data_IF_512488224176
#
_entry.id   IF_512488224176
#
_cell.length_a   1.000
_cell.length_b   1.000
_cell.length_c   1.000
_cell.angle_alpha   90.00
_cell.angle_beta   90.00
_cell.angle_gamma   90.00
#
_symmetry.space_group_name_H-M   'P 1'
#
loop_
_entity.id
_entity.type
_entity.pdbx_description
1 polymer ?
#
# COMPACT_ATOMS: atom_id res chain seq x y z
N UNK A 1 -3.83 5.13 -8.78
CA UNK A 1 -4.50 3.67 -8.74
C UNK A 1 -5.26 3.56 -7.89
N UNK A 2 -6.43 2.72 -8.09
CA UNK A 2 -7.02 2.54 -6.92
C UNK A 2 -7.23 1.14 -6.62
N UNK A 3 -7.09 0.19 -5.42
CA UNK A 3 -7.53 -1.29 -5.22
C UNK A 3 -8.43 -1.68 -4.29
N UNK A 4 -9.19 -2.65 -4.65
CA UNK A 4 -10.15 -3.34 -4.35
C UNK A 4 -9.63 -4.41 -3.80
N UNK A 5 -9.08 -4.50 -2.94
CA UNK A 5 -8.07 -5.66 -2.05
C UNK A 5 -8.76 -6.56 -0.83
N UNK A 6 -9.10 -5.52 -0.21
CA UNK A 6 -10.15 -6.13 1.45
C UNK A 6 -10.62 -7.15 1.40
N UNK A 7 -10.47 -8.02 2.15
CA UNK A 7 -11.41 -9.11 2.48
C UNK A 7 -11.28 -10.11 3.45
N UNK A 8 -11.27 -9.27 4.55
CA UNK A 8 -11.61 -9.98 6.21
C UNK A 8 -11.72 -11.93 6.18
N UNK A 9 -12.55 -11.80 5.45
CA UNK A 9 -13.10 -13.78 5.14
C UNK A 9 -12.25 -13.97 4.00
N UNK A 10 -11.67 -13.37 3.29
CA UNK A 10 -10.53 -14.39 2.11
C UNK A 10 -11.56 -15.21 1.57
N UNK A 11 -13.13 -14.75 1.17
CA UNK A 11 -13.29 -15.40 0.08
C UNK A 11 -13.72 -14.96 -1.22
N UNK A 12 -12.80 -13.99 -1.53
CA UNK A 12 -12.96 -13.49 -2.88
C UNK A 12 -11.38 -13.90 -4.13
N UNK A 13 -11.82 -15.08 -4.83
CA UNK A 13 -11.32 -15.28 -5.69
C UNK A 13 -9.98 -14.76 -6.10
N UNK A 14 -10.89 -13.79 -6.85
CA UNK A 14 -10.09 -12.54 -7.31
C UNK A 14 -10.07 -10.72 -6.46
N UNK A 15 -8.79 -9.97 -7.06
CA UNK A 15 -9.50 -8.55 -6.40
C UNK A 15 -9.03 -7.79 -7.47
N UNK A 16 -9.47 -6.38 -7.50
CA UNK A 16 -9.48 -5.56 -8.74
C UNK A 16 -8.94 -4.20 -8.19
N UNK A 17 -7.81 -4.17 -9.30
CA UNK A 17 -7.12 -2.53 -9.15
C UNK A 17 -8.00 -1.92 -10.49
N UNK A 18 -8.22 -0.64 -10.36
CA UNK A 18 -8.98 0.26 -11.36
C UNK A 18 -7.80 1.79 -11.33
N UNK A 19 -7.25 2.02 -12.88
CA UNK A 19 -6.40 3.27 -13.39
C UNK A 19 -7.51 4.42 -13.40
N UNK A 20 -7.68 5.03 -12.90
CA UNK A 20 -8.17 6.88 -12.79
C UNK A 20 -7.15 7.57 -13.44
N UNK A 21 -7.60 8.34 -14.44
CA UNK A 21 -6.62 9.64 -14.56
C UNK A 21 -6.87 10.82 -13.25
N UNK A 22 -5.90 11.39 -12.84
CA UNK A 22 -6.11 12.35 -12.01
C UNK A 22 -6.41 13.35 -12.75
N UNK A 23 -7.58 14.18 -12.03
CA UNK A 23 -8.60 15.28 -12.92
C UNK A 23 -7.58 16.58 -12.89
N UNK A 24 -7.42 17.41 -13.96
CA UNK A 24 -6.59 18.49 -14.43
C UNK A 24 -6.67 19.75 -13.08
N UNK A 25 -8.36 19.79 -12.58
CA UNK A 25 -8.89 20.40 -11.76
C UNK A 25 -9.46 19.92 -10.41
N UNK A 26 -9.51 20.21 -9.51
CA UNK A 26 -9.96 20.04 -8.59
C UNK A 26 -11.14 20.58 -8.26
N UNK A 27 -12.48 19.05 -8.18
CA UNK A 27 -13.94 19.47 -8.63
C UNK A 27 -14.19 20.01 -7.17
N UNK A 28 -15.22 21.12 -7.52
CA UNK A 28 -15.85 21.53 -6.53
C UNK A 28 -17.02 20.82 -5.47
N UNK A 29 -17.35 19.75 -6.62
CA UNK A 29 -18.47 18.79 -5.73
C UNK A 29 -18.22 17.26 -6.00
N UNK A 30 -19.05 16.74 -5.61
CA UNK A 30 -18.74 15.32 -5.89
C UNK A 30 -18.84 14.62 -7.23
N UNK A 31 -18.00 14.53 -8.32
CA UNK A 31 -17.93 13.90 -9.49
C UNK A 31 -17.57 12.11 -9.73
N UNK A 32 -17.77 11.34 -10.98
CA UNK A 32 -17.84 10.42 -11.07
C UNK A 32 -15.96 10.26 -11.74
N UNK A 33 -15.20 9.59 -11.69
CA UNK A 33 -14.07 9.75 -12.58
C UNK A 33 -14.35 8.49 -13.61
N UNK A 34 -13.85 8.71 -14.43
CA UNK A 34 -13.75 7.43 -15.26
C UNK A 34 -12.61 6.77 -15.61
N UNK A 35 -13.26 5.30 -14.62
CA UNK A 35 -12.00 4.13 -15.34
C UNK A 35 -11.49 3.97 -16.68
N UNK A 36 -9.83 4.50 -16.59
CA UNK A 36 -9.32 4.17 -17.95
C UNK A 36 -9.05 2.69 -18.18
N UNK A 37 -8.57 1.58 -16.85
CA UNK A 37 -8.12 0.42 -17.01
C UNK A 37 -8.57 -0.33 -15.84
N UNK A 38 -9.22 -1.36 -16.16
CA UNK A 38 -9.11 -2.20 -14.59
C UNK A 38 -8.54 -3.64 -14.92
N UNK A 39 -7.60 -3.99 -13.95
CA UNK A 39 -6.56 -5.51 -13.82
C UNK A 39 -7.87 -6.32 -12.94
N UNK A 40 -8.20 -7.49 -13.30
CA UNK A 40 -8.52 -8.55 -12.42
C UNK A 40 -7.03 -9.63 -11.57
N UNK A 41 -7.20 -9.44 -10.61
CA UNK A 41 -5.75 -10.18 -10.16
C UNK A 41 -6.12 -11.17 -9.26
N UNK A 42 -5.38 -12.38 -9.21
CA UNK A 42 -5.57 -13.34 -8.72
C UNK A 42 -3.77 -13.53 -7.79
N UNK A 43 -4.31 -13.94 -6.54
CA UNK A 43 -3.10 -14.58 -5.52
C UNK A 43 -2.58 -15.99 -6.16
N UNK A 44 -0.92 -16.22 -6.35
CA UNK A 44 -1.11 -17.57 -6.64
C UNK A 44 -1.05 -18.76 -5.82
N UNK A 45 -1.31 -18.21 -4.61
CA UNK A 45 -1.81 -19.36 -3.46
C UNK A 45 -2.94 -18.93 -3.13
N UNK A 46 -3.31 -19.04 -1.92
CA UNK A 46 -5.03 -18.90 -1.76
C UNK A 46 -5.07 -17.45 -1.41
N UNK A 47 -6.43 -17.47 -1.12
CA UNK A 47 -7.58 -16.00 -1.39
C UNK A 47 -6.42 -15.29 -0.11
N UNK A 48 -6.49 -14.09 0.07
CA UNK A 48 -6.08 -12.76 1.02
C UNK A 48 -6.63 -11.99 1.24
N UNK A 49 -6.73 -11.91 2.66
CA UNK A 49 -6.83 -10.10 3.17
C UNK A 49 -6.01 -9.18 2.77
N UNK A 50 -5.93 -8.12 2.05
CA UNK A 50 -4.80 -6.87 1.53
C UNK A 50 -5.19 -5.50 1.90
N UNK A 51 -4.55 -4.83 2.57
CA UNK A 51 -4.97 -3.09 2.85
C UNK A 51 -3.79 -1.98 2.05
N UNK A 52 -2.74 -2.91 1.47
CA UNK A 52 -1.40 -1.99 0.80
C UNK A 52 -1.60 -2.21 -0.31
N UNK A 53 -1.63 -1.32 -0.94
CA UNK A 53 -1.02 -1.39 -2.67
C UNK A 53 0.13 -0.39 -2.61
N UNK A 54 1.37 -0.54 -3.43
CA UNK A 54 2.61 0.30 -3.45
C UNK A 54 2.87 0.13 -4.62
N UNK A 55 3.20 0.92 -5.74
CA UNK A 55 3.93 1.81 -6.86
C UNK A 55 5.01 1.98 -6.82
N UNK A 56 6.02 0.60 -7.22
CA UNK A 56 7.50 1.29 -7.15
C UNK A 56 7.82 2.71 -8.18
N UNK A 57 8.01 3.78 -8.09
CA UNK A 57 7.87 5.18 -9.35
C UNK A 57 9.41 4.71 -9.92
N UNK A 58 10.28 3.73 -9.81
CA UNK A 58 11.14 3.37 -10.62
C UNK A 58 11.28 2.70 -11.68
N UNK A 59 10.42 1.13 -11.52
CA UNK A 59 10.28 0.08 -12.32
C UNK A 59 8.33 -0.03 -12.76
N UNK A 60 7.78 1.03 -12.11
CA UNK A 60 6.59 1.08 -11.94
C UNK A 60 5.85 -0.55 -11.64
N UNK A 61 6.56 -1.32 -10.97
CA UNK A 61 5.84 -2.32 -10.59
C UNK A 61 5.07 -1.98 -9.34
N UNK A 62 3.99 -3.15 -9.48
CA UNK A 62 2.79 -2.91 -8.28
C UNK A 62 3.34 -3.82 -7.27
N UNK A 63 2.84 -3.56 -6.10
CA UNK A 63 3.20 -4.25 -4.77
C UNK A 63 1.58 -4.38 -4.13
N UNK A 64 1.45 -5.64 -4.04
CA UNK A 64 0.19 -5.67 -2.73
C UNK A 64 0.92 -6.84 -1.56
N UNK A 65 0.80 -6.15 -0.50
CA UNK A 65 1.01 -7.14 0.66
C UNK A 65 0.02 -7.49 1.43
N UNK A 66 -0.31 -8.85 2.07
CA UNK A 66 -1.15 -8.82 2.66
C UNK A 66 -1.92 -8.94 4.36
N UNK A 67 -2.71 -8.54 4.92
CA UNK A 67 -2.76 -8.00 5.92
C UNK A 67 -2.62 -8.88 7.66
N UNK A 68 -3.50 -10.10 7.61
CA UNK A 68 -3.74 -10.66 8.73
C UNK A 68 -2.78 -11.95 8.87
N UNK A 69 -2.34 -12.24 8.24
CA UNK A 69 -1.21 -13.99 7.97
C UNK A 69 -0.29 -13.46 9.11
N UNK A 70 0.06 -14.56 9.82
CA UNK A 70 1.35 -14.20 10.99
C UNK A 70 2.42 -14.10 10.58
N UNK A 71 2.50 -13.95 9.31
CA UNK A 71 3.96 -13.26 8.34
C UNK A 71 2.91 -12.99 7.31
N UNK A 72 3.43 -11.60 7.06
CA UNK A 72 2.55 -11.09 5.53
C UNK A 72 3.20 -11.70 4.30
N UNK A 73 2.33 -11.21 2.98
CA UNK A 73 3.38 -12.13 1.95
C UNK A 73 3.28 -10.71 0.90
N UNK A 74 3.92 -10.42 0.06
CA UNK A 74 4.74 -9.59 -0.63
C UNK A 74 4.14 -10.16 -1.94
N UNK A 75 3.10 -9.51 -2.50
CA UNK A 75 2.34 -9.84 -4.21
C UNK A 75 3.08 -8.69 -5.09
N UNK A 76 3.78 -9.33 -6.37
CA UNK A 76 3.48 -8.30 -7.32
C UNK A 76 3.27 -8.46 -8.73
N UNK A 77 2.99 -7.67 -8.96
CA UNK A 77 2.63 -7.37 -10.58
C UNK A 77 3.55 -6.61 -11.47
N UNK A 78 4.42 -6.72 -12.36
CA UNK A 78 5.50 -6.24 -13.31
C UNK A 78 4.86 -5.46 -14.03
N UNK A 79 5.12 -4.42 -14.05
CA UNK A 79 5.12 -3.36 -15.63
C UNK A 79 5.99 -3.52 -16.56
N UNK A 80 5.54 -3.39 -17.84
CA UNK A 80 4.27 -2.99 -18.15
C UNK A 80 2.95 -4.01 -17.97
N UNK A 81 1.79 -3.99 -16.99
CA UNK A 81 0.67 -4.75 -16.85
C UNK A 81 0.10 -5.47 -17.91
N UNK A 82 -0.19 -6.63 -17.80
CA UNK A 82 -1.06 -7.04 -19.26
C UNK A 82 -2.11 -7.25 -19.07
N UNK A 83 -2.62 -7.14 -20.53
CA UNK A 83 -3.99 -6.74 -21.36
C UNK A 83 -4.23 -8.59 -20.96
N UNK A 84 -4.73 -9.04 -20.07
CA UNK A 84 -5.26 -10.75 -20.16
C UNK A 84 -6.77 -10.43 -19.22
N UNK A 85 -7.03 -11.57 -19.06
CA UNK A 85 -8.93 -11.50 -18.32
C UNK A 85 -8.21 -11.89 -16.99
N UNK A 86 -7.48 -12.25 -16.48
CA UNK A 86 -6.64 -12.30 -14.90
C UNK A 86 -5.62 -12.58 -15.25
N UNK A 87 -4.49 -11.44 -14.57
CA UNK A 87 -2.99 -11.62 -14.14
C UNK A 87 -2.97 -12.45 -12.68
N UNK A 88 -1.79 -13.14 -12.70
CA UNK A 88 -1.80 -14.21 -11.26
C UNK A 88 -0.45 -13.35 -10.97
N UNK A 89 -0.78 -12.92 -9.62
CA UNK A 89 0.82 -12.01 -9.19
C UNK A 89 1.66 -12.64 -8.75
N UNK A 90 2.84 -12.68 -8.63
CA UNK A 90 3.92 -13.23 -8.17
C UNK A 90 3.83 -12.73 -7.13
N UNK A 91 4.60 -14.01 -5.77
CA UNK A 91 4.90 -14.07 -4.24
C UNK A 91 5.84 -13.86 -4.58
N UNK A 92 6.46 -12.31 -4.37
CA UNK A 92 8.49 -12.39 -3.92
C UNK A 92 9.16 -12.60 -2.69
N UNK A 93 8.15 -12.64 -1.54
CA UNK A 93 8.61 -12.61 -0.21
C UNK A 93 7.63 -12.68 1.27
N UNK A 94 8.04 -13.19 1.92
CA UNK A 94 7.47 -13.32 3.36
C UNK A 94 8.04 -12.23 4.25
N UNK A 95 7.43 -11.37 5.20
CA UNK A 95 7.97 -10.39 5.93
C UNK A 95 7.23 -10.86 7.11
N UNK A 96 8.26 -11.04 8.64
CA UNK A 96 7.78 -11.16 9.88
C UNK A 96 7.23 -10.30 10.44
N UNK A 97 6.01 -9.70 9.81
CA UNK A 97 5.03 -8.89 10.35
C UNK A 97 3.72 -9.36 9.96
N UNK A 98 2.50 -8.43 10.83
CA UNK A 98 1.13 -8.95 10.54
C UNK A 98 0.22 -7.47 10.78
N UNK A 99 -0.73 -7.95 10.20
CA UNK A 99 -1.96 -6.55 10.40
C UNK A 99 -1.22 -5.44 9.91
N UNK A 100 -0.88 -5.38 8.60
CA UNK A 100 -0.50 -4.56 8.23
C UNK A 100 -1.63 -3.76 7.14
N UNK A 101 -1.84 -2.40 7.39
CA UNK A 101 -2.44 -1.75 6.67
C UNK A 101 -2.24 -0.38 5.57
N UNK A 102 -1.40 -0.01 5.68
CA UNK A 102 -0.86 0.93 4.81
C UNK A 102 0.52 0.93 4.30
N UNK A 103 1.13 1.42 3.62
CA UNK A 103 2.99 1.48 3.19
C UNK A 103 2.52 2.88 1.77
N UNK A 104 3.79 3.32 1.73
CA UNK A 104 4.05 3.83 0.66
C UNK A 104 5.69 4.10 0.39
N UNK A 105 6.07 4.35 -0.76
CA UNK A 105 7.14 4.53 -1.20
C UNK A 105 7.28 6.08 -1.56
N UNK A 106 8.45 6.13 -1.32
CA UNK A 106 8.64 7.78 -1.38
C UNK A 106 9.19 8.43 -2.90
N UNK A 107 8.79 9.37 -3.61
CA UNK A 107 8.96 9.51 -5.26
C UNK A 107 10.44 9.04 -5.97
N UNK A 108 11.53 9.05 -5.01
CA UNK A 108 12.12 9.10 -5.95
C UNK A 108 12.75 7.38 -5.65
N UNK A 109 11.97 6.40 -5.16
CA UNK A 109 11.92 5.44 -4.93
C UNK A 109 13.01 4.68 -3.76
N UNK A 110 13.46 5.37 -3.02
CA UNK A 110 14.57 4.94 -2.03
C UNK A 110 14.19 5.08 -1.07
N UNK A 111 13.01 5.29 -0.20
CA UNK A 111 12.04 5.06 1.23
C UNK A 111 10.91 4.22 0.94
N UNK A 112 10.71 3.46 1.94
CA UNK A 112 9.50 2.52 1.97
C UNK A 112 9.34 2.62 3.14
N UNK A 113 7.70 3.13 3.39
CA UNK A 113 7.35 2.76 4.33
C UNK A 113 6.58 1.93 4.64
N UNK A 114 5.92 0.83 6.11
CA UNK A 114 5.12 -0.20 6.11
C UNK A 114 4.50 0.18 6.80
N UNK A 115 3.06 -0.05 7.29
CA UNK A 115 2.28 0.55 8.76
C UNK A 115 1.34 -0.70 9.32
N UNK A 116 1.53 -0.92 10.01
CA UNK A 116 0.76 -1.87 11.19
C UNK A 116 -0.39 -0.75 12.01
N UNK A 117 -1.35 -1.72 12.97
CA UNK A 117 -1.88 -1.17 13.71
C UNK A 117 -1.23 -0.37 14.90
N UNK A 118 0.12 -1.12 14.91
CA UNK A 118 1.08 -0.25 16.54
C UNK A 118 2.21 0.07 15.75
N UNK A 119 2.96 0.19 14.92
CA UNK A 119 3.98 0.65 14.26
C UNK A 119 3.90 0.96 12.43
N UNK A 120 5.36 1.82 12.21
CA UNK A 120 5.78 2.30 11.12
C UNK A 120 6.79 2.20 11.04
N UNK A 121 7.20 0.99 9.94
CA UNK A 121 8.45 0.16 9.70
C UNK A 121 8.82 1.23 8.46
N UNK A 122 10.74 1.85 8.51
CA UNK A 122 11.01 2.00 7.84
C UNK A 122 12.02 1.40 7.06
N UNK A 123 12.24 1.52 5.99
CA UNK A 123 13.03 0.65 4.86
C UNK A 123 14.23 2.28 3.74
N UNK A 124 15.43 1.50 3.63
CA UNK A 124 15.98 2.12 2.45
C UNK A 124 16.40 1.40 1.48
N UNK A 125 15.71 1.73 0.35
CA UNK A 125 16.40 0.85 -0.68
C UNK A 125 17.84 1.42 -1.32
N UNK A 126 18.65 0.61 -1.38
CA UNK A 126 19.84 1.01 -2.12
C UNK A 126 20.01 0.92 -3.43
N UNK A 127 20.86 1.51 -4.10
CA UNK A 127 21.08 2.09 -5.66
C UNK A 127 20.75 0.73 -6.35
N UNK A 128 20.12 -0.24 -7.73
CA UNK A 128 20.35 -1.09 -8.05
C UNK A 128 19.35 -2.43 -7.06
N UNK A 129 18.65 -1.93 -6.13
CA UNK A 129 17.94 -3.01 -5.33
C UNK A 129 16.87 -2.90 -5.67
N UNK A 130 15.82 -4.00 -5.37
CA UNK A 130 14.57 -4.23 -5.79
C UNK A 130 14.00 -3.78 -4.40
N UNK A 131 12.41 -3.02 -4.71
CA UNK A 131 11.58 -3.17 -3.19
C UNK A 131 11.84 -4.32 -2.76
N UNK A 132 11.37 -5.67 -3.32
CA UNK A 132 11.29 -6.97 -2.36
C UNK A 132 12.83 -7.14 -1.59
N UNK A 133 13.95 -7.10 -2.21
CA UNK A 133 15.34 -6.76 -1.46
C UNK A 133 15.64 -6.31 -0.32
N UNK A 134 14.80 -4.88 -0.40
CA UNK A 134 14.96 -3.59 0.49
C UNK A 134 13.72 -3.96 1.67
N UNK A 135 12.74 -4.92 0.98
CA UNK A 135 11.59 -4.88 2.32
C UNK A 135 12.69 -6.45 3.37
N UNK A 136 13.25 -6.84 2.96
CA UNK A 136 14.18 -8.13 3.90
C UNK A 136 14.54 -7.41 4.19
N UNK A 137 15.15 -6.21 4.49
CA UNK A 137 16.17 -5.99 5.45
C UNK A 137 15.57 -5.93 6.75
N UNK A 138 16.44 -5.32 7.77
CA UNK A 138 15.84 -4.94 9.24
C UNK A 138 15.88 -3.57 8.53
N UNK A 139 14.40 -3.53 9.02
CA UNK A 139 13.58 -2.31 9.40
C UNK A 139 13.58 -1.52 10.53
N UNK A 140 13.74 0.43 10.39
CA UNK A 140 13.93 0.86 11.04
C UNK A 140 12.36 1.40 12.19
N UNK A 141 12.05 1.28 13.05
CA UNK A 141 10.64 1.75 13.88
C UNK A 141 10.87 3.42 13.94
N UNK A 142 9.49 3.81 12.81
CA UNK A 142 9.35 5.25 13.36
C UNK A 142 8.49 5.85 14.52
N UNK A 143 8.32 7.24 15.07
CA UNK A 143 7.76 7.06 15.63
C UNK A 143 6.71 7.21 15.46
N UNK A 144 5.64 7.24 15.88
CA UNK A 144 3.91 6.81 15.66
C UNK A 144 3.21 6.61 16.92
N UNK A 145 1.71 7.40 16.96
CA UNK A 145 0.89 7.33 18.19
C UNK A 145 0.03 7.05 17.07
N UNK A 146 -0.49 5.54 18.37
CA UNK A 146 -1.23 4.90 18.12
C UNK A 146 -2.72 5.35 17.27
N UNK A 147 -3.58 4.38 16.49
CA UNK A 147 -4.66 5.89 16.27
C UNK A 147 -5.62 4.72 16.14
N UNK A 148 -6.55 5.16 16.65
CA UNK A 148 -8.00 4.07 15.95
C UNK A 148 -8.15 3.46 14.95
N UNK A 149 -8.06 2.52 14.12
CA UNK A 149 -8.56 2.32 12.71
C UNK A 149 -7.35 2.83 12.08
N UNK A 150 -5.87 3.48 12.40
CA UNK A 150 -5.02 3.62 11.66
C UNK A 150 -4.67 3.05 10.14
N UNK A 151 -5.49 3.81 9.27
CA UNK A 151 -5.16 2.39 7.60
C UNK A 151 -4.42 3.49 6.74
N UNK A 152 -4.06 4.86 6.60
CA UNK A 152 -3.34 5.76 6.58
C UNK A 152 -1.74 6.32 6.75
N UNK A 153 -0.87 5.77 5.85
CA UNK A 153 0.28 6.12 5.71
C UNK A 153 0.65 7.13 4.22
N UNK A 154 1.25 8.19 4.49
CA UNK A 154 2.17 8.45 3.20
C UNK A 154 3.44 9.07 3.52
N UNK A 155 4.17 9.49 2.52
CA UNK A 155 5.59 10.83 2.69
C UNK A 155 4.90 12.27 2.35
N UNK A 156 5.66 12.94 2.75
CA UNK A 156 5.52 14.32 2.45
C UNK A 156 5.81 14.61 1.19
N UNK A 157 5.58 15.27 0.64
CA UNK A 157 6.01 15.53 -1.07
C UNK A 157 7.41 15.82 -1.22
N UNK A 158 8.14 16.86 -0.25
CA UNK A 158 9.50 17.02 -0.10
C UNK A 158 10.80 15.53 0.84
N UNK A 159 10.03 14.83 0.88
CA UNK A 159 10.57 13.67 2.07
C UNK A 159 10.70 13.91 2.85
N UNK A 160 10.65 15.07 3.64
CA UNK A 160 10.78 15.53 5.04
C UNK A 160 9.92 14.65 6.29
N UNK A 161 8.94 14.41 5.80
CA UNK A 161 7.84 14.43 6.65
C UNK A 161 7.19 12.84 6.57
N UNK A 162 6.45 12.18 7.37
CA UNK A 162 5.41 11.63 6.89
C UNK A 162 4.22 12.11 7.73
N UNK A 163 2.81 11.37 7.15
CA UNK A 163 1.55 11.04 7.57
C UNK A 163 0.85 9.95 7.94
N UNK A 164 0.13 10.08 9.32
CA UNK A 164 -0.96 9.01 9.48
C UNK A 164 -1.90 9.79 9.27
N UNK A 165 -3.18 9.06 9.00
CA UNK A 165 -4.57 9.09 9.72
C UNK A 165 -5.42 7.79 9.73
N UNK A 166 -6.37 8.03 10.87
CA UNK A 166 -7.48 7.12 11.23
C UNK A 166 -8.69 6.78 10.39
N UNK A 167 -9.36 5.94 10.10
CA UNK A 167 -10.48 6.46 9.58
C UNK A 167 -11.53 6.76 10.21
N UNK A 168 -12.78 7.28 9.70
CA UNK A 168 -13.72 7.78 10.52
C UNK A 168 -14.43 6.62 11.20
N UNK A 169 -14.37 6.71 12.39
CA UNK A 169 -14.81 5.42 13.09
C UNK A 169 -16.64 5.67 13.19
N UNK A 170 -17.42 5.10 13.43
CA UNK A 170 -18.98 5.24 13.65
C UNK A 170 -19.43 5.53 15.09
N UNK A 171 -18.86 5.26 15.97
CA UNK A 171 -18.40 5.78 17.25
C UNK A 171 -17.89 7.11 17.54
N UNK A 172 -17.48 8.09 16.70
CA UNK A 172 -17.45 9.20 17.28
C UNK A 172 -16.36 9.68 17.38
N UNK A 173 -15.19 9.06 16.85
CA UNK A 173 -13.43 8.98 16.68
C UNK A 173 -13.66 9.92 15.84
N UNK A 174 -13.33 11.25 15.50
CA UNK A 174 -12.90 12.69 14.80
C UNK A 174 -11.58 11.88 14.19
N UNK A 175 -11.40 11.52 12.79
CA UNK A 175 -9.95 11.43 11.58
C UNK A 175 -9.15 12.78 12.81
N UNK A 176 -8.06 12.25 12.86
CA UNK A 176 -6.92 13.34 12.98
C UNK A 176 -5.78 12.74 12.43
N UNK A 177 -5.30 14.19 11.41
CA UNK A 177 -4.20 13.99 10.59
C UNK A 177 -3.00 14.34 11.32
N UNK A 178 -2.44 13.32 11.66
CA UNK A 178 -0.74 13.55 12.10
C UNK A 178 0.32 13.67 11.03
N UNK A 179 1.33 14.72 11.52
CA UNK A 179 2.57 14.91 10.65
C UNK A 179 3.87 14.58 11.78
N UNK A 180 4.52 13.88 11.14
CA UNK A 180 6.36 13.67 11.56
C UNK A 180 6.99 14.14 11.24
N UNK A 181 7.86 14.56 11.59
CA UNK A 181 8.98 15.40 10.88
C UNK A 181 10.06 14.41 11.13
N UNK A 182 10.57 14.41 9.67
CA UNK A 182 12.19 13.51 9.90
C UNK A 182 13.42 14.55 10.15
N UNK A 183 13.94 14.55 11.14
CA UNK A 183 15.12 14.93 11.13
C UNK A 183 16.38 15.19 9.92
#
# INVERSE_FOLDING_TARGET
MIADIGDNDAKFKFVTLYQVFEPDEIPMRDTILSVSKKWTIKYPDEQRDAETLMIDPVTHDLFILSKRDPEIFIYRVSFPYPIIDTIIAEKTATLPFTQIVAGDISQDGKEILIKNYESVYYFKRNQNETITDALQKMSVTLPYIREPQGEAICFSKDGKSYFTLSEKSVIGVSPVLYRYKRK
#
